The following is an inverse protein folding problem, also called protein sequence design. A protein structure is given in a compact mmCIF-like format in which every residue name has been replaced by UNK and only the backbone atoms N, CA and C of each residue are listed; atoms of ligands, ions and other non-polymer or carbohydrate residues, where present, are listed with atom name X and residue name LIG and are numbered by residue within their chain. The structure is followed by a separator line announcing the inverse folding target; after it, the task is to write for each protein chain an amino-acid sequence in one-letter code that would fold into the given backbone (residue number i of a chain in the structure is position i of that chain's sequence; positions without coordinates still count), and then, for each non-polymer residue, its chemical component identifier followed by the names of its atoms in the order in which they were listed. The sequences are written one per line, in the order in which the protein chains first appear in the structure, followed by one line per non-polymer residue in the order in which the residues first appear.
data_IF_113362671852
#
_entry.id   IF_113362671852
#
_cell.length_a   1.000
_cell.length_b   1.000
_cell.length_c   1.000
_cell.angle_alpha   90.00
_cell.angle_beta   90.00
_cell.angle_gamma   90.00
#
_symmetry.space_group_name_H-M   'P 1'
#
loop_
_entity.id
_entity.type
_entity.pdbx_description
1 polymer ?
#
# COMPACT_ATOMS: atom_id res chain seq x y z
N UNK A 1 4.04 17.12 -15.41
CA UNK A 1 4.73 16.35 -15.43
C UNK A 1 3.86 15.08 -15.50
N UNK A 2 4.78 14.22 -15.94
CA UNK A 2 3.83 12.74 -16.19
C UNK A 2 3.75 12.00 -15.06
N UNK A 3 2.63 11.05 -15.26
CA UNK A 3 2.83 10.30 -13.49
C UNK A 3 4.09 9.18 -13.45
N UNK A 4 4.35 9.42 -12.21
CA UNK A 4 5.58 7.98 -11.97
C UNK A 4 4.72 6.97 -11.88
N UNK A 5 4.88 5.61 -12.67
CA UNK A 5 4.29 4.85 -12.73
C UNK A 5 4.79 4.37 -11.75
N UNK A 6 3.99 3.60 -10.32
CA UNK A 6 4.29 2.89 -9.22
C UNK A 6 5.14 1.73 -9.38
N UNK A 7 6.64 1.47 -8.61
CA UNK A 7 7.47 0.41 -8.52
C UNK A 7 6.97 -0.15 -7.17
N UNK A 8 6.20 -1.13 -7.05
CA UNK A 8 5.84 -1.47 -5.90
C UNK A 8 7.08 -2.31 -5.28
N UNK A 9 7.93 -3.48 -5.83
CA UNK A 9 9.53 -3.87 -5.70
C UNK A 9 10.59 -3.05 -4.77
N UNK A 10 10.46 -1.36 -5.45
CA UNK A 10 11.34 -0.61 -5.43
C UNK A 10 10.88 0.20 -3.93
N UNK A 11 9.45 0.39 -3.91
CA UNK A 11 8.55 1.10 -2.74
C UNK A 11 8.90 0.17 -1.65
N UNK A 12 8.46 -1.12 -1.50
CA UNK A 12 8.87 -1.77 -0.72
C UNK A 12 10.25 -2.26 0.23
N UNK A 13 11.01 -2.47 -0.86
CA UNK A 13 12.52 -2.31 -0.85
C UNK A 13 13.54 -1.21 0.40
N UNK A 14 12.60 -0.06 0.18
CA UNK A 14 12.58 1.62 1.15
C UNK A 14 11.89 1.13 1.86
N UNK A 15 10.58 1.25 2.29
CA UNK A 15 9.39 1.51 3.20
C UNK A 15 8.97 0.42 4.07
N UNK A 16 9.14 -0.65 3.46
CA UNK A 16 8.65 -2.13 4.44
C UNK A 16 9.41 -2.81 5.02
N UNK A 17 9.41 -2.87 6.19
CA UNK A 17 10.34 -3.89 7.14
C UNK A 17 10.73 -5.31 6.60
N UNK A 18 11.56 -6.08 7.00
CA UNK A 18 11.76 -7.44 6.60
C UNK A 18 10.66 -8.55 7.07
N UNK A 19 9.74 -8.07 7.63
CA UNK A 19 8.36 -8.23 7.91
C UNK A 19 7.46 -7.99 7.72
N UNK A 20 5.88 -8.67 6.67
CA UNK A 20 4.76 -7.79 6.44
C UNK A 20 4.21 -8.69 7.20
N UNK A 21 3.27 -8.50 8.28
CA UNK A 21 1.96 -8.84 8.96
C UNK A 21 0.75 -8.29 8.62
N UNK A 22 -0.05 -8.95 7.86
CA UNK A 22 -1.54 -8.64 7.67
C UNK A 22 -2.53 -8.77 8.15
N UNK A 23 -3.47 -8.31 8.70
CA UNK A 23 -4.40 -8.85 9.93
C UNK A 23 -5.87 -8.92 8.42
N UNK A 24 -5.63 -8.19 7.10
CA UNK A 24 -6.50 -8.70 6.67
C UNK A 24 -6.64 -9.68 5.56
N UNK A 25 -7.53 -11.24 6.54
CA UNK A 25 -7.56 -12.42 5.22
C UNK A 25 -7.41 -12.27 3.89
N UNK A 26 -8.02 -11.32 3.49
CA UNK A 26 -7.98 -11.57 1.82
C UNK A 26 -6.45 -11.67 1.30
N UNK A 27 -6.04 -11.28 1.98
CA UNK A 27 -4.14 -10.57 1.96
C UNK A 27 -2.98 -11.27 2.34
N UNK A 28 -2.25 -11.76 1.74
CA UNK A 28 -1.29 -12.88 2.15
C UNK A 28 -0.11 -12.01 2.91
N UNK A 29 0.33 -12.97 4.08
CA UNK A 29 2.10 -12.34 4.58
C UNK A 29 2.67 -12.63 3.84
N UNK A 30 4.19 -11.77 4.06
CA UNK A 30 4.93 -11.29 3.22
C UNK A 30 5.06 -10.22 2.29
N UNK A 31 6.62 -9.37 2.44
CA UNK A 31 6.65 -8.68 1.10
C UNK A 31 5.82 -8.74 -0.52
N UNK A 32 5.82 -10.10 -0.55
CA UNK A 32 5.63 -10.84 -1.75
C UNK A 32 4.04 -10.71 -1.78
N UNK A 33 3.04 -10.86 -0.80
CA UNK A 33 1.78 -11.11 -0.85
C UNK A 33 1.16 -9.37 -1.10
N UNK A 34 2.15 -8.81 -0.28
CA UNK A 34 1.99 -7.25 -0.42
C UNK A 34 1.75 -6.71 -2.26
N UNK A 35 2.75 -7.03 -2.80
CA UNK A 35 3.20 -6.70 -4.02
C UNK A 35 2.05 -7.41 -4.82
N UNK A 36 1.68 -8.60 -4.66
CA UNK A 36 0.66 -9.36 -5.76
C UNK A 36 -0.20 -8.93 -5.47
N UNK A 37 -0.61 -8.15 -4.34
CA UNK A 37 -1.99 -7.61 -4.02
C UNK A 37 -2.24 -6.55 -4.45
N UNK A 38 -1.31 -5.06 -4.56
CA UNK A 38 -1.53 -4.00 -4.68
C UNK A 38 -1.20 -3.68 -6.91
N UNK A 39 -0.55 -4.83 -6.99
CA UNK A 39 -0.68 -4.97 -8.64
C UNK A 39 -1.83 -5.27 -9.18
N UNK A 40 -2.32 -6.44 -8.18
CA UNK A 40 -3.24 -6.63 -9.22
C UNK A 40 -4.63 -5.46 -8.84
N UNK A 41 -4.64 -4.75 -7.76
CA UNK A 41 -5.10 -3.56 -7.70
C UNK A 41 -5.50 -2.90 -8.35
N UNK A 42 -4.08 -2.10 -9.02
CA UNK A 42 -3.67 -1.24 -9.81
C UNK A 42 -4.74 -1.78 -11.53
N UNK A 43 -4.48 -3.03 -12.01
CA UNK A 43 -5.01 -3.95 -13.06
C UNK A 43 -6.81 -3.67 -12.88
N UNK A 44 -6.80 -4.28 -11.72
CA UNK A 44 -8.19 -4.15 -11.39
C UNK A 44 -8.83 -2.99 -11.63
N UNK A 45 -8.35 -1.80 -11.39
CA UNK A 45 -8.74 -0.77 -10.67
C UNK A 45 -8.04 0.69 -11.25
N UNK A 46 -7.94 0.41 -12.66
CA UNK A 46 -6.83 1.15 -13.37
C UNK A 46 -6.52 3.07 -12.89
N UNK A 47 -8.04 3.62 -12.70
CA UNK A 47 -8.83 5.03 -12.29
C UNK A 47 -8.31 5.10 -10.80
N UNK A 48 -8.79 4.22 -9.78
CA UNK A 48 -8.53 3.96 -8.60
C UNK A 48 -7.87 5.19 -8.12
N UNK A 49 -8.54 5.81 -6.80
CA UNK A 49 -7.85 6.94 -6.38
C UNK A 49 -7.79 7.22 -5.32
N UNK A 50 -6.45 7.86 -4.01
CA UNK A 50 -6.83 7.55 -2.65
C UNK A 50 -6.08 9.45 -2.22
N UNK A 51 -7.68 9.55 -1.73
CA UNK A 51 -7.48 10.79 -1.09
C UNK A 51 -7.24 10.65 0.66
N UNK A 52 -6.49 11.29 0.63
CA UNK A 52 -5.61 11.47 2.12
C UNK A 52 -6.15 12.29 3.07
N UNK A 53 -6.91 11.97 3.95
CA UNK A 53 -8.11 12.42 4.97
C UNK A 53 -7.04 13.71 6.13
N UNK A 54 -6.71 12.32 6.76
CA UNK A 54 -5.78 12.28 7.91
C UNK A 54 -4.53 11.68 7.87
N UNK A 55 -3.48 11.91 8.67
CA UNK A 55 -3.07 11.32 8.94
C UNK A 55 -2.25 11.33 10.72
N UNK A 56 -2.17 10.19 11.59
CA UNK A 56 -2.01 10.56 12.63
C UNK A 56 -0.65 9.50 13.28
N UNK A 57 -0.15 9.65 14.12
CA UNK A 57 1.08 8.87 14.25
C UNK A 57 1.14 8.79 15.88
N UNK A 58 1.71 7.35 16.54
CA UNK A 58 1.81 7.15 18.02
C UNK A 58 2.78 6.51 18.31
N UNK A 59 4.09 6.45 18.83
CA UNK A 59 5.17 5.92 18.51
C UNK A 59 5.95 5.13 17.29
N UNK A 60 5.44 4.05 16.86
CA UNK A 60 6.43 3.48 16.23
C UNK A 60 4.80 3.01 15.07
N UNK A 61 3.65 3.54 15.43
CA UNK A 61 1.86 3.23 14.49
C UNK A 61 1.72 4.56 14.05
N UNK A 62 1.50 4.08 12.97
CA UNK A 62 1.06 5.29 12.04
C UNK A 62 -0.70 4.93 11.64
N UNK A 63 -1.75 5.21 11.79
CA UNK A 63 -2.48 5.35 10.63
C UNK A 63 -3.48 6.79 9.90
N UNK A 64 -4.07 6.04 8.56
CA UNK A 64 -4.43 7.20 7.80
C UNK A 64 -6.02 6.70 7.99
N UNK A 65 -6.55 7.92 7.97
CA UNK A 65 -7.98 8.22 7.58
C UNK A 65 -8.17 8.45 5.60
N UNK A 66 -8.75 7.94 4.86
CA UNK A 66 -8.27 7.78 3.51
C UNK A 66 -9.87 7.56 2.54
N UNK A 67 -10.29 8.54 1.77
CA UNK A 67 -11.66 8.00 1.17
C UNK A 67 -10.54 7.47 -0.78
N UNK A 68 -11.39 6.13 -0.69
CA UNK A 68 -11.03 5.69 -2.18
C UNK A 68 -11.95 5.77 -3.07
N UNK A 69 -12.10 6.04 -4.27
CA UNK A 69 -12.92 5.92 -5.06
C UNK A 69 -12.05 5.33 -6.57
#
# INVERSE_FOLDING_TARGET
MAPIEPSYPKATALYVGDEYIQHNLAVKNGIEGFIEYFERMQTEYPNKSIEFVQAISENDLVAFHTHQV
#
